data_IF_000531121117
#
_entry.id   IF_000531121117
#
_cell.length_a   1.000
_cell.length_b   1.000
_cell.length_c   1.000
_cell.angle_alpha   90.00
_cell.angle_beta   90.00
_cell.angle_gamma   90.00
#
_symmetry.space_group_name_H-M   'P 1'
#
loop_
_entity.id
_entity.type
_entity.pdbx_description
1 polymer ?
#
# COMPACT_ATOMS: atom_id res chain seq x y z
N UNK A 1 10.37 1.02 -14.01
CA UNK A 1 10.84 0.77 -12.77
C UNK A 1 9.45 1.06 -12.31
N UNK A 2 9.23 0.44 -11.24
CA UNK A 2 7.44 0.01 -10.30
C UNK A 2 7.47 2.20 -10.15
N UNK A 3 6.39 2.58 -10.33
CA UNK A 3 6.46 4.19 -9.94
C UNK A 3 6.36 4.49 -8.77
N UNK A 4 5.80 3.62 -7.35
CA UNK A 4 5.92 3.46 -6.23
C UNK A 4 7.05 3.34 -5.65
N UNK A 5 7.96 2.37 -6.29
CA UNK A 5 9.77 2.14 -6.12
C UNK A 5 10.19 3.85 -6.51
N UNK A 6 9.78 4.27 -7.83
CA UNK A 6 10.47 5.72 -7.61
C UNK A 6 10.20 6.66 -7.20
N UNK A 7 8.53 6.97 -6.37
CA UNK A 7 8.30 7.72 -5.60
C UNK A 7 9.22 7.53 -4.11
N UNK A 8 8.98 6.07 -3.47
CA UNK A 8 9.99 5.86 -2.28
C UNK A 8 11.43 6.45 -2.45
N UNK A 9 12.37 6.07 -3.64
CA UNK A 9 13.30 6.75 -4.18
C UNK A 9 13.57 7.86 -3.82
N UNK A 10 12.50 8.77 -4.14
CA UNK A 10 12.42 10.55 -4.40
C UNK A 10 12.02 11.16 -2.66
N UNK A 11 11.07 10.06 -2.01
CA UNK A 11 10.75 10.60 -0.76
C UNK A 11 9.98 10.13 0.29
N UNK A 12 10.49 8.40 0.21
CA UNK A 12 10.29 7.61 0.94
C UNK A 12 9.02 7.27 0.85
N UNK A 13 8.57 6.48 2.09
CA UNK A 13 7.44 5.97 2.45
C UNK A 13 6.31 6.88 2.20
N UNK A 14 6.27 8.41 2.44
CA UNK A 14 5.06 9.38 2.41
C UNK A 14 5.30 9.14 1.23
N UNK A 15 5.85 9.67 0.19
CA UNK A 15 5.72 9.99 -1.10
C UNK A 15 5.72 8.56 -2.05
N UNK A 16 5.39 7.53 -1.58
CA UNK A 16 4.56 6.36 -2.20
C UNK A 16 3.74 6.11 -2.14
N UNK A 17 3.24 6.08 -0.75
CA UNK A 17 1.59 6.17 0.07
C UNK A 17 0.79 7.57 -0.44
N UNK A 18 1.11 8.55 -0.91
CA UNK A 18 0.67 9.90 -1.36
C UNK A 18 0.29 9.43 -2.88
N UNK A 19 1.30 8.87 -3.80
CA UNK A 19 0.81 8.32 -4.83
C UNK A 19 -0.06 7.26 -4.64
N UNK A 20 -0.11 6.46 -3.50
CA UNK A 20 -1.20 5.24 -3.35
C UNK A 20 -2.67 6.11 -3.46
N UNK A 21 -2.88 7.02 -2.13
CA UNK A 21 -3.94 7.87 -2.27
C UNK A 21 -4.13 8.31 -3.60
N UNK A 22 -3.57 9.10 -4.22
CA UNK A 22 -3.85 9.81 -5.54
C UNK A 22 -4.21 8.85 -6.72
N UNK A 23 -3.86 7.51 -6.63
CA UNK A 23 -4.34 6.43 -7.61
C UNK A 23 -5.24 5.82 -7.11
N UNK A 24 -5.16 5.62 -6.24
CA UNK A 24 -6.02 4.66 -5.58
C UNK A 24 -7.18 5.40 -4.51
N UNK A 25 -8.04 6.31 -5.03
CA UNK A 25 -9.06 7.26 -4.09
C UNK A 25 -10.00 6.27 -3.28
N UNK A 26 -10.17 5.16 -4.07
CA UNK A 26 -11.21 3.82 -3.34
C UNK A 26 -10.58 3.17 -2.14
N UNK A 27 -10.61 2.86 -0.74
CA UNK A 27 -10.06 2.10 -0.22
C UNK A 27 -10.25 0.46 -0.73
N UNK A 28 -11.07 0.07 -1.27
CA UNK A 28 -11.05 -1.95 -1.84
C UNK A 28 -10.07 -1.60 -3.29
N UNK A 29 -9.95 -0.55 -3.72
CA UNK A 29 -9.08 -0.69 -4.61
C UNK A 29 -7.52 -0.24 -4.38
N UNK A 30 -7.64 -0.01 -3.48
CA UNK A 30 -6.50 0.62 -2.39
C UNK A 30 -5.97 -0.81 -1.71
N UNK A 31 -7.19 -1.29 -1.07
CA UNK A 31 -6.45 -3.10 -0.35
C UNK A 31 -6.32 -3.84 -1.43
N UNK A 32 -6.88 -3.93 -2.80
CA UNK A 32 -6.66 -4.78 -3.85
C UNK A 32 -5.13 -4.76 -4.58
N UNK A 33 -4.94 -3.21 -4.28
CA UNK A 33 -3.20 -2.64 -5.00
C UNK A 33 -1.85 -3.14 -4.34
N UNK A 34 -2.20 -2.73 -2.50
CA UNK A 34 -1.60 -3.23 -1.69
C UNK A 34 -1.24 -4.77 -1.34
N UNK A 35 -3.01 -5.34 -1.34
CA UNK A 35 -2.28 -6.75 -1.55
C UNK A 35 -1.82 -7.82 -2.31
N UNK A 36 -1.08 -6.97 -3.85
CA UNK A 36 -0.50 -7.05 -4.94
C UNK A 36 0.83 -6.96 -4.31
N UNK A 37 1.20 -6.03 -3.97
CA UNK A 37 2.52 -5.38 -3.62
C UNK A 37 2.87 -6.29 -2.87
N UNK A 38 2.41 -6.45 -1.50
CA UNK A 38 2.77 -7.81 -0.79
C UNK A 38 2.80 -8.89 -1.16
N UNK A 39 1.98 -9.31 -1.93
CA UNK A 39 2.48 -10.76 -2.31
C UNK A 39 3.66 -10.55 -3.43
N UNK A 40 3.92 -9.48 -3.71
CA UNK A 40 4.95 -8.93 -5.00
C UNK A 40 6.26 -9.57 -3.88
N UNK A 41 6.25 -9.34 -2.76
CA UNK A 41 7.46 -9.50 -1.45
C UNK A 41 8.48 -8.31 -2.05
N UNK A 42 8.11 -7.07 -2.37
CA UNK A 42 9.19 -6.06 -2.15
C UNK A 42 8.25 -5.30 -1.05
N UNK A 43 7.35 -5.15 -0.63
CA UNK A 43 6.48 -4.26 0.43
C UNK A 43 6.14 -5.20 1.75
N UNK A 44 6.28 -4.15 2.46
CA UNK A 44 5.67 -4.41 3.63
C UNK A 44 4.44 -3.42 3.89
N UNK A 45 3.02 -4.44 3.98
CA UNK A 45 1.86 -3.42 3.75
C UNK A 45 1.43 -3.24 6.03
N UNK A 46 0.98 -2.18 6.14
CA UNK A 46 0.09 -2.53 7.51
C UNK A 46 -1.45 -2.05 7.21
N UNK A 47 -1.76 -2.98 7.20
CA UNK A 47 -2.94 -3.00 6.92
C UNK A 47 -4.13 -2.47 8.24
N UNK A 48 -4.84 -1.53 8.27
CA UNK A 48 -6.49 -1.58 8.69
C UNK A 48 -7.77 -2.75 8.64
N UNK A 49 -7.89 -2.90 9.67
CA UNK A 49 -8.72 -4.40 9.81
C UNK A 49 -10.09 -3.41 9.99
N UNK A 50 -11.18 -4.42 9.04
CA UNK A 50 -12.58 -3.58 8.87
C UNK A 50 -12.97 -3.71 10.99
N UNK A 51 -13.67 -2.94 11.39
CA UNK A 51 -14.68 -3.41 12.56
C UNK A 51 -15.68 -4.47 12.82
N UNK A 52 -15.98 -5.36 11.67
CA UNK A 52 -16.71 -6.07 11.90
C UNK A 52 -16.59 -7.14 11.62
N UNK A 53 -15.40 -7.72 10.98
CA UNK A 53 -15.01 -9.15 10.91
C UNK A 53 -13.53 -8.75 10.83
N UNK A 54 -12.69 -9.85 11.51
CA UNK A 54 -10.83 -10.02 11.93
C UNK A 54 -10.39 -10.17 10.62
N UNK A 55 -11.20 -10.62 9.83
CA UNK A 55 -10.27 -11.18 8.06
C UNK A 55 -10.71 -10.74 7.03
N UNK A 56 -10.84 -8.93 7.23
CA UNK A 56 -11.28 -8.48 5.81
C UNK A 56 -10.42 -7.26 6.24
N UNK A 57 -9.90 -6.52 5.25
CA UNK A 57 -8.89 -4.93 5.06
C UNK A 57 -9.67 -4.16 4.46
N UNK A 58 -10.18 -3.64 5.47
CA UNK A 58 -10.60 -2.19 4.99
C UNK A 58 -9.56 -1.15 3.83
N UNK A 59 -8.84 -0.61 4.74
CA UNK A 59 -7.32 -0.05 4.14
C UNK A 59 -6.01 -0.35 4.74
N UNK A 60 -4.91 0.34 4.06
CA UNK A 60 -3.80 0.01 4.78
C UNK A 60 -3.10 0.98 3.79
N UNK A 61 -1.44 0.78 4.28
CA UNK A 61 -0.72 1.47 4.05
C UNK A 61 0.84 0.73 4.10
N UNK A 62 1.72 1.42 2.73
CA UNK A 62 2.93 1.01 3.17
C UNK A 62 4.14 1.33 4.03
N UNK A 63 4.12 0.35 4.93
CA UNK A 63 5.26 0.26 6.31
C UNK A 63 6.81 -0.09 5.73
N UNK A 64 7.23 -0.71 5.24
CA UNK A 64 8.37 -0.89 4.70
C UNK A 64 9.25 -1.34 3.10
N UNK A 65 10.03 -1.18 2.38
CA UNK A 65 10.33 -1.85 1.30
C UNK A 65 11.46 -2.41 2.13
N UNK A 66 11.33 -3.74 1.18
CA UNK A 66 11.89 -4.81 1.62
C UNK A 66 12.90 -5.34 0.32
N UNK A 67 13.17 -4.47 -1.37
CA UNK A 67 13.80 -4.70 -2.23
C UNK A 67 15.27 -3.75 -2.06
#
# INVERSE_FOLDING_TARGET
MDDFVAEYMRGGLTAANELLLERFPNASDRVAKLEAMESGGKWHVKWHDASDGADDHDDGFLDDYAG
#
